data_IF_399097044950
#
_entry.id   IF_399097044950
#
_cell.length_a   1.000
_cell.length_b   1.000
_cell.length_c   1.000
_cell.angle_alpha   90.00
_cell.angle_beta   90.00
_cell.angle_gamma   90.00
#
_symmetry.space_group_name_H-M   'P 1'
#
loop_
_entity.id
_entity.type
_entity.pdbx_description
1 polymer ?
#
# COMPACT_ATOMS: atom_id res chain seq x y z
N UNK A 1 65.79 33.10 -5.95
CA UNK A 1 65.46 31.65 -5.02
C UNK A 1 64.36 30.79 -5.83
N UNK A 2 64.42 29.87 -6.88
CA UNK A 2 63.59 28.97 -7.37
C UNK A 2 61.98 29.18 -7.52
N UNK A 3 61.79 28.86 -8.52
CA UNK A 3 60.82 27.75 -9.29
C UNK A 3 60.02 27.46 -8.87
N UNK A 4 58.55 26.97 -9.40
CA UNK A 4 58.38 26.48 -11.08
C UNK A 4 56.82 26.29 -11.20
N UNK A 5 56.18 26.79 -12.31
CA UNK A 5 55.08 26.14 -12.90
C UNK A 5 54.07 24.75 -12.31
N UNK A 6 52.99 25.58 -12.05
CA UNK A 6 52.19 24.44 -13.32
C UNK A 6 50.24 24.41 -13.28
N UNK A 7 49.62 24.11 -13.97
CA UNK A 7 48.48 24.50 -14.52
C UNK A 7 47.69 22.71 -13.85
N UNK A 8 46.46 22.29 -14.57
CA UNK A 8 45.35 21.94 -13.53
C UNK A 8 44.99 20.49 -13.92
N UNK A 9 43.94 19.92 -12.62
CA UNK A 9 43.53 18.71 -13.30
C UNK A 9 42.25 18.55 -12.72
N UNK A 10 41.34 17.57 -13.44
CA UNK A 10 39.95 17.20 -13.33
C UNK A 10 39.76 16.16 -12.87
N UNK A 11 38.77 16.15 -12.47
CA UNK A 11 37.47 14.53 -12.29
C UNK A 11 37.77 13.61 -11.06
N UNK A 12 36.73 13.08 -10.38
CA UNK A 12 36.58 11.79 -10.46
C UNK A 12 35.15 11.50 -10.01
N UNK A 13 34.21 10.94 -10.58
CA UNK A 13 32.95 10.04 -9.84
C UNK A 13 33.33 8.82 -9.79
N UNK A 14 33.04 8.02 -9.17
CA UNK A 14 33.44 6.72 -8.62
C UNK A 14 32.06 5.68 -8.81
N UNK A 15 32.26 4.31 -9.59
CA UNK A 15 31.23 3.35 -10.01
C UNK A 15 31.80 2.57 -9.38
N UNK A 16 30.89 0.89 -8.67
CA UNK A 16 30.88 0.24 -8.26
C UNK A 16 29.64 -0.72 -8.23
N UNK A 17 29.52 -1.61 -8.39
CA UNK A 17 30.05 -3.23 -8.91
C UNK A 17 28.97 -3.56 -9.04
N UNK A 18 29.00 -4.84 -10.24
CA UNK A 18 27.77 -5.86 -10.78
C UNK A 18 28.50 -7.29 -10.61
N UNK A 19 28.39 -7.93 -9.99
CA UNK A 19 29.06 -9.62 -9.78
C UNK A 19 28.86 -10.42 -11.12
N UNK A 20 29.15 -11.07 -11.57
CA UNK A 20 28.74 -11.88 -12.93
C UNK A 20 28.99 -13.38 -12.70
N UNK A 21 27.96 -13.99 -13.78
CA UNK A 21 27.84 -15.51 -13.59
C UNK A 21 27.93 -16.27 -15.49
N UNK A 22 28.75 -16.79 -16.04
CA UNK A 22 28.90 -16.79 -17.45
C UNK A 22 28.29 -18.44 -17.80
N UNK A 23 27.95 -17.96 -19.01
CA UNK A 23 26.78 -19.12 -20.41
C UNK A 23 27.80 -19.63 -20.67
N UNK A 24 27.35 -21.22 -20.75
CA UNK A 24 27.91 -22.16 -21.50
C UNK A 24 27.29 -23.34 -21.12
N UNK A 25 25.80 -23.63 -21.90
CA UNK A 25 25.84 -25.05 -22.01
C UNK A 25 24.04 -24.70 -23.35
N UNK A 26 24.18 -24.97 -24.57
CA UNK A 26 23.78 -25.91 -25.63
C UNK A 26 22.35 -25.64 -26.16
N UNK A 27 23.11 -24.79 -27.62
CA UNK A 27 22.14 -25.74 -28.76
C UNK A 27 21.08 -26.06 -28.84
N UNK A 28 20.51 -25.59 -30.00
CA UNK A 28 19.89 -25.90 -31.21
C UNK A 28 18.52 -26.80 -31.55
N UNK A 29 17.67 -25.87 -32.26
CA UNK A 29 16.79 -26.95 -33.31
C UNK A 29 15.69 -26.45 -33.63
N UNK A 30 15.62 -25.53 -34.56
CA UNK A 30 14.41 -25.17 -35.49
C UNK A 30 14.11 -26.10 -36.74
N UNK A 31 12.88 -26.29 -36.62
CA UNK A 31 11.96 -26.90 -38.32
C UNK A 31 11.05 -26.07 -38.09
N UNK A 32 10.70 -25.69 -39.00
CA UNK A 32 9.65 -25.39 -40.15
C UNK A 32 8.04 -24.90 -39.78
N UNK A 33 7.86 -23.77 -39.58
CA UNK A 33 7.05 -23.51 -40.87
C UNK A 33 6.90 -22.16 -41.35
N UNK A 34 6.40 -21.42 -42.32
CA UNK A 34 7.06 -20.43 -43.36
C UNK A 34 5.75 -19.29 -43.04
N UNK A 35 5.33 -18.14 -42.41
CA UNK A 35 4.72 -16.67 -43.07
C UNK A 35 5.58 -15.69 -43.50
N UNK A 36 5.74 -15.06 -44.70
CA UNK A 36 6.52 -14.03 -45.14
C UNK A 36 6.17 -12.81 -44.75
N UNK A 37 7.57 -12.78 -44.72
CA UNK A 37 8.37 -11.46 -43.78
C UNK A 37 8.32 -10.58 -45.29
N UNK A 38 7.52 -8.93 -45.41
CA UNK A 38 7.50 -7.85 -46.06
C UNK A 38 9.26 -7.47 -45.61
N UNK A 39 9.94 -7.22 -46.77
CA UNK A 39 11.60 -7.28 -47.08
C UNK A 39 11.26 -5.38 -46.13
N UNK A 40 11.79 -5.16 -44.97
CA UNK A 40 12.25 -4.25 -44.60
C UNK A 40 13.63 -3.87 -43.68
N UNK A 41 14.34 -3.23 -43.94
CA UNK A 41 15.57 -3.36 -43.78
C UNK A 41 16.02 -3.56 -42.10
N UNK A 42 16.88 -4.18 -41.74
CA UNK A 42 18.11 -4.73 -40.85
C UNK A 42 18.49 -3.68 -40.38
N UNK A 43 18.32 -2.80 -39.16
CA UNK A 43 18.82 -1.96 -38.56
C UNK A 43 19.40 -3.25 -37.16
N UNK A 44 21.15 -3.23 -36.67
CA UNK A 44 21.49 -3.62 -35.56
C UNK A 44 21.11 -3.01 -34.40
N UNK A 45 20.41 -2.98 -33.33
CA UNK A 45 20.26 -2.58 -31.90
C UNK A 45 20.71 -3.31 -31.15
N UNK A 46 22.05 -3.63 -30.84
CA UNK A 46 22.21 -4.39 -29.24
C UNK A 46 21.45 -3.49 -27.99
N UNK A 47 21.36 -4.48 -27.08
CA UNK A 47 21.57 -3.60 -25.75
C UNK A 47 19.51 -3.83 -24.91
N UNK A 48 19.89 -4.50 -24.14
CA UNK A 48 19.15 -4.43 -22.93
C UNK A 48 18.68 -3.51 -22.48
N UNK A 49 17.67 -2.87 -23.18
CA UNK A 49 16.97 -1.50 -22.61
C UNK A 49 15.58 -1.86 -22.08
N UNK A 50 15.37 -2.06 -20.39
CA UNK A 50 14.04 -1.89 -20.51
C UNK A 50 13.70 -0.23 -20.58
N UNK A 51 12.74 -0.41 -21.74
CA UNK A 51 12.42 0.50 -21.84
C UNK A 51 11.32 0.85 -20.49
N UNK A 52 11.30 1.77 -19.94
CA UNK A 52 10.01 2.27 -18.92
C UNK A 52 8.84 2.38 -19.90
N UNK A 53 7.93 1.53 -19.72
CA UNK A 53 6.53 2.44 -20.17
C UNK A 53 6.03 3.01 -19.10
N UNK A 54 5.96 4.35 -19.18
CA UNK A 54 5.51 5.20 -17.79
C UNK A 54 3.96 4.73 -18.24
N UNK A 55 3.30 3.45 -16.78
CA UNK A 55 2.01 3.07 -16.60
C UNK A 55 1.56 4.80 -16.43
N UNK A 56 0.29 4.71 -17.42
CA UNK A 56 -0.33 5.77 -17.51
C UNK A 56 -0.49 5.84 -15.82
N UNK A 57 -0.26 6.67 -14.91
CA UNK A 57 -1.19 7.25 -13.53
C UNK A 57 -2.60 6.89 -13.31
N UNK A 58 -3.12 5.51 -13.23
CA UNK A 58 -4.60 5.26 -13.46
C UNK A 58 -5.22 5.84 -12.49
N UNK A 59 -5.87 7.10 -12.68
CA UNK A 59 -6.97 7.92 -12.04
C UNK A 59 -8.03 7.08 -11.87
N UNK A 60 -8.15 6.33 -10.88
CA UNK A 60 -9.48 5.09 -10.96
C UNK A 60 -10.62 5.78 -10.71
N UNK A 61 -11.54 6.51 -12.11
CA UNK A 61 -12.54 7.25 -11.65
C UNK A 61 -13.50 6.56 -11.92
N UNK A 62 -14.43 6.09 -11.00
CA UNK A 62 -15.22 5.25 -10.40
C UNK A 62 -16.62 5.75 -11.52
N UNK A 63 -17.60 4.93 -11.33
CA UNK A 63 -18.52 4.88 -12.17
C UNK A 63 -19.15 6.60 -12.00
N UNK A 64 -19.92 7.07 -12.76
CA UNK A 64 -20.36 8.55 -13.23
C UNK A 64 -21.81 8.42 -11.66
N UNK A 65 -21.50 9.20 -10.83
CA UNK A 65 -22.96 9.28 -9.85
C UNK A 65 -22.17 8.82 -8.90
N UNK A 66 -21.55 8.26 -8.59
CA UNK A 66 -20.86 7.11 -7.03
C UNK A 66 -20.56 8.36 -6.38
N UNK A 67 -19.69 9.78 -6.62
CA UNK A 67 -19.69 10.33 -5.81
C UNK A 67 -20.85 11.35 -5.09
N UNK A 68 -21.92 11.79 -5.66
CA UNK A 68 -22.74 12.28 -4.96
C UNK A 68 -24.01 11.26 -4.12
N UNK A 69 -23.89 9.70 -4.42
CA UNK A 69 -24.09 8.36 -3.85
C UNK A 69 -23.58 9.02 -2.24
N UNK A 70 -22.36 8.91 -2.48
CA UNK A 70 -21.19 8.50 -0.80
C UNK A 70 -21.68 9.99 -0.46
N UNK A 71 -21.74 11.22 -1.07
CA UNK A 71 -21.78 12.31 -0.21
C UNK A 71 -23.35 12.32 0.70
N UNK A 72 -24.27 12.03 0.32
CA UNK A 72 -25.44 11.56 1.01
C UNK A 72 -25.64 10.75 2.22
N UNK A 73 -25.17 9.23 1.59
CA UNK A 73 -24.35 8.64 2.68
C UNK A 73 -23.96 9.21 3.90
N UNK A 74 -22.67 9.81 3.89
CA UNK A 74 -22.36 10.74 4.64
C UNK A 74 -21.93 12.04 5.01
N UNK A 75 -23.56 12.55 4.31
CA UNK A 75 -23.34 13.90 4.90
C UNK A 75 -24.30 13.91 6.60
N UNK A 76 -23.81 14.98 7.35
CA UNK A 76 -24.09 15.03 9.05
C UNK A 76 -23.44 14.34 9.66
N UNK A 77 -22.26 13.09 9.18
CA UNK A 77 -22.20 12.38 10.01
C UNK A 77 -20.68 12.50 10.33
N UNK A 78 -20.58 12.73 11.76
CA UNK A 78 -18.78 12.76 12.32
C UNK A 78 -18.49 11.62 13.13
N UNK A 79 -17.12 11.88 12.91
CA UNK A 79 -16.24 10.84 13.73
C UNK A 79 -14.81 11.51 14.11
N UNK A 80 -14.32 10.83 15.03
CA UNK A 80 -12.88 11.02 15.64
C UNK A 80 -12.50 9.67 16.36
N UNK A 81 -11.47 9.41 16.14
CA UNK A 81 -10.65 8.16 16.72
C UNK A 81 -10.39 8.64 18.38
N UNK A 82 -11.12 8.02 19.24
CA UNK A 82 -10.42 7.90 20.30
C UNK A 82 -9.34 7.50 21.06
N UNK A 83 -8.68 6.40 19.74
CA UNK A 83 -7.58 4.87 20.58
C UNK A 83 -8.35 4.38 21.45
N UNK A 84 -9.12 4.21 21.47
CA UNK A 84 -9.78 3.32 23.19
C UNK A 84 -9.61 1.82 22.95
N UNK A 85 -9.26 1.35 21.83
CA UNK A 85 -8.92 0.15 21.25
C UNK A 85 -10.05 -0.82 21.29
N UNK A 86 -11.37 -0.68 21.19
CA UNK A 86 -12.90 -1.72 20.82
C UNK A 86 -12.67 -1.95 19.47
N UNK A 87 -12.66 -1.24 18.62
CA UNK A 87 -12.25 -1.76 17.06
C UNK A 87 -11.33 -2.37 16.96
N UNK A 88 -10.17 -2.37 17.57
CA UNK A 88 -8.44 -3.42 17.45
C UNK A 88 -9.02 -4.41 18.08
N UNK A 89 -9.90 -4.89 19.20
CA UNK A 89 -10.69 -5.82 19.72
C UNK A 89 -12.10 -6.67 19.58
N UNK A 90 -12.26 -6.59 18.20
CA UNK A 90 -13.54 -6.27 17.63
C UNK A 90 -13.29 -7.86 17.39
N UNK A 91 -14.91 -8.08 16.77
CA UNK A 91 -14.75 -9.32 15.83
C UNK A 91 -14.86 -8.92 14.49
N UNK A 92 -13.28 -8.75 13.76
CA UNK A 92 -12.87 -8.47 12.73
C UNK A 92 -11.03 -8.88 12.40
N UNK A 93 -11.38 -9.25 11.10
CA UNK A 93 -10.24 -9.34 10.45
C UNK A 93 -9.46 -8.42 9.89
N UNK A 94 -8.31 -7.84 9.81
CA UNK A 94 -7.49 -6.64 9.26
C UNK A 94 -6.67 -7.08 7.79
N UNK A 95 -7.42 -6.63 6.67
CA UNK A 95 -6.93 -6.92 5.69
C UNK A 95 -5.84 -5.95 5.27
N UNK A 96 -4.86 -6.00 4.65
CA UNK A 96 -3.51 -5.22 3.86
C UNK A 96 -3.21 -5.53 2.87
N UNK A 97 -3.30 -4.67 1.47
CA UNK A 97 -2.35 -5.39 0.52
C UNK A 97 -0.85 -4.95 0.98
N UNK A 98 -0.16 -5.70 0.35
CA UNK A 98 1.50 -5.64 -0.46
C UNK A 98 1.65 -4.37 -0.18
N UNK A 99 1.62 -3.46 -0.84
CA UNK A 99 2.04 -1.75 -0.66
C UNK A 99 1.73 -1.51 0.79
N UNK A 100 0.71 -1.25 1.60
CA UNK A 100 0.12 -0.89 2.90
C UNK A 100 1.25 -1.65 3.48
N UNK A 101 1.49 -2.79 3.72
CA UNK A 101 2.33 -3.83 4.73
C UNK A 101 4.11 -3.37 3.91
N UNK A 102 4.31 -3.21 3.36
CA UNK A 102 5.68 -2.30 2.84
C UNK A 102 6.21 -1.03 3.57
N UNK A 103 4.53 0.11 4.08
CA UNK A 103 4.64 1.13 4.81
C UNK A 103 4.65 1.24 5.89
N UNK A 104 3.68 -0.18 6.80
CA UNK A 104 4.20 -0.64 7.64
C UNK A 104 5.33 -1.09 8.17
N UNK A 105 6.26 -1.97 7.18
CA UNK A 105 7.54 -2.67 7.89
C UNK A 105 8.24 -1.24 7.84
N UNK A 106 8.36 -0.92 6.55
CA UNK A 106 9.59 0.78 6.83
C UNK A 106 9.00 1.51 8.42
N UNK A 107 7.56 1.91 8.27
CA UNK A 107 7.69 2.48 10.14
C UNK A 107 8.11 1.68 11.18
N UNK A 108 7.89 0.33 11.08
CA UNK A 108 8.60 -0.32 12.51
C UNK A 108 10.31 -0.24 11.94
N UNK A 109 10.59 -0.27 11.03
CA UNK A 109 11.91 -0.59 10.90
C UNK A 109 12.63 -2.29 10.52
N UNK A 110 11.47 -2.71 9.98
CA UNK A 110 11.59 -4.41 9.62
C UNK A 110 12.16 -4.40 8.49
N UNK A 111 12.61 -5.72 7.53
CA UNK A 111 12.47 -5.82 6.75
C UNK A 111 10.98 -6.67 6.00
N UNK A 112 10.80 -6.26 4.88
CA UNK A 112 8.84 -7.02 4.52
C UNK A 112 9.09 -8.25 4.55
N UNK A 113 9.96 -9.05 4.40
CA UNK A 113 10.38 -10.33 4.44
C UNK A 113 10.36 -10.91 5.68
N UNK A 114 10.32 -10.05 6.74
CA UNK A 114 10.27 -10.31 8.28
C UNK A 114 8.79 -9.95 8.86
N UNK A 115 8.52 -9.00 8.07
CA UNK A 115 7.32 -8.04 8.28
C UNK A 115 6.10 -9.64 7.92
N UNK A 116 5.96 -10.28 6.92
CA UNK A 116 5.09 -10.82 5.99
C UNK A 116 5.43 -12.49 7.02
N UNK A 117 6.36 -12.73 7.80
CA UNK A 117 6.43 -13.73 8.87
C UNK A 117 5.77 -13.52 10.07
N UNK A 118 6.31 -12.55 10.42
CA UNK A 118 5.82 -11.81 11.84
C UNK A 118 4.43 -11.48 11.81
N UNK A 119 4.15 -10.74 11.20
CA UNK A 119 2.87 -9.54 11.37
C UNK A 119 1.84 -10.23 10.75
N UNK A 120 1.68 -11.25 9.26
CA UNK A 120 0.88 -11.40 8.58
C UNK A 120 0.92 -12.96 8.24
N UNK A 121 -0.72 -13.69 7.89
CA UNK A 121 -0.99 -14.70 7.15
C UNK A 121 -1.19 -14.23 5.82
N UNK A 122 -0.74 -15.37 4.80
CA UNK A 122 -0.99 -15.34 3.42
C UNK A 122 -2.53 -16.00 3.36
N UNK A 123 -3.58 -15.19 2.81
CA UNK A 123 -4.66 -15.25 1.84
C UNK A 123 -4.48 -16.07 0.46
N UNK A 124 -4.97 -16.97 0.72
CA UNK A 124 -4.60 -18.13 -0.83
C UNK A 124 -5.47 -17.86 -1.95
N UNK A 125 -6.67 -17.22 -1.36
CA UNK A 125 -8.05 -16.87 -2.75
C UNK A 125 -7.18 -15.53 -3.16
N UNK A 126 -6.64 -14.45 -2.81
CA UNK A 126 -6.67 -13.23 -3.26
C UNK A 126 -5.46 -12.68 -3.48
N UNK A 127 -4.16 -12.55 -4.27
CA UNK A 127 -2.84 -12.61 -4.52
C UNK A 127 -2.70 -10.53 -4.16
N UNK A 128 -1.65 -10.38 -3.90
CA UNK A 128 -1.47 -9.14 -3.72
C UNK A 128 -2.17 -8.62 -2.01
N UNK A 129 -2.83 -9.19 -1.26
CA UNK A 129 -3.75 -9.32 -0.06
C UNK A 129 -3.20 -10.08 1.09
N UNK A 130 -3.19 -9.27 2.37
CA UNK A 130 -2.59 -9.79 3.50
C UNK A 130 -3.43 -9.86 4.36
N UNK A 131 -3.50 -11.13 5.52
CA UNK A 131 -4.37 -10.93 6.92
C UNK A 131 -3.30 -10.65 7.73
N UNK A 132 -3.45 -9.42 8.98
CA UNK A 132 -3.00 -9.46 10.34
C UNK A 132 -3.43 -10.29 10.89
N UNK A 133 -2.53 -10.29 11.59
CA UNK A 133 -2.50 -11.81 12.92
C UNK A 133 -2.89 -10.95 13.65
N UNK A 134 -3.69 -11.53 15.08
CA UNK A 134 -3.66 -11.30 16.28
C UNK A 134 -2.49 -11.48 17.30
N UNK A 135 -2.51 -10.96 18.51
CA UNK A 135 -1.64 -11.50 19.35
C UNK A 135 -1.96 -12.39 19.80
N UNK A 136 -0.66 -13.32 19.77
CA UNK A 136 -0.46 -14.36 20.69
C UNK A 136 -1.34 -14.61 21.91
N UNK A 137 -2.04 -15.30 22.73
CA UNK A 137 -2.94 -15.45 24.06
C UNK A 137 -3.71 -14.50 24.27
N UNK A 138 -4.18 -13.14 23.25
CA UNK A 138 -4.58 -12.24 23.72
C UNK A 138 -6.73 -12.22 22.78
N UNK A 139 -6.95 -13.20 22.30
CA UNK A 139 -7.85 -13.54 21.71
C UNK A 139 -7.61 -13.25 20.00
N UNK A 140 -8.59 -12.11 19.73
CA UNK A 140 -8.88 -11.19 18.31
C UNK A 140 -8.22 -9.85 18.43
N UNK A 141 -7.63 -9.47 19.32
CA UNK A 141 -6.82 -8.53 19.22
C UNK A 141 -6.17 -8.46 18.20
N UNK A 142 -5.81 -7.14 17.62
CA UNK A 142 -4.60 -7.24 16.49
C UNK A 142 -3.51 -6.91 17.06
N UNK A 143 -2.41 -7.58 16.46
CA UNK A 143 -1.05 -7.38 16.86
C UNK A 143 -0.34 -6.37 17.00
N UNK A 144 -0.99 -5.02 16.42
CA UNK A 144 -0.26 -3.71 16.48
C UNK A 144 -1.50 -2.94 18.00
N UNK A 145 -1.97 -3.81 18.81
CA UNK A 145 -2.43 -3.14 19.97
C UNK A 145 -1.42 -2.69 20.78
N UNK A 146 -1.26 -1.85 21.77
CA UNK A 146 -0.24 -1.45 22.66
C UNK A 146 -0.78 -2.08 23.89
N UNK A 147 0.11 -2.47 25.04
CA UNK A 147 -0.65 -3.05 26.35
C UNK A 147 -1.31 -1.37 27.34
N UNK A 148 -1.66 -0.58 26.19
CA UNK A 148 -2.17 0.84 27.02
C UNK A 148 -3.34 1.19 25.80
N UNK A 149 -3.84 -0.35 24.90
CA UNK A 149 -4.76 0.16 24.39
C UNK A 149 -5.01 0.82 23.60
N UNK A 150 -3.05 1.41 22.57
CA UNK A 150 -2.84 2.69 21.62
C UNK A 150 -2.79 1.42 20.52
N UNK A 151 -3.22 2.25 19.17
CA UNK A 151 -2.61 1.55 17.97
C UNK A 151 -1.32 1.57 18.12
N UNK A 152 -0.10 0.88 18.06
CA UNK A 152 1.32 1.22 17.69
C UNK A 152 1.53 1.97 15.73
N UNK A 153 0.35 1.31 15.35
CA UNK A 153 0.72 1.78 13.98
C UNK A 153 -0.29 2.82 13.45
N UNK A 154 -0.48 4.11 14.23
CA UNK A 154 -1.92 4.79 13.70
C UNK A 154 -1.53 5.79 13.48
N UNK A 155 -0.37 5.70 12.86
CA UNK A 155 -0.15 7.00 11.57
C UNK A 155 0.32 6.60 10.23
N UNK A 156 0.08 4.87 10.10
CA UNK A 156 0.55 4.06 9.02
C UNK A 156 -0.52 2.91 9.14
N UNK A 157 -1.88 3.14 9.46
CA UNK A 157 -2.65 2.10 9.50
C UNK A 157 -2.96 1.77 8.20
N UNK A 158 -3.58 0.40 7.93
CA UNK A 158 -4.03 0.33 6.59
C UNK A 158 -5.27 0.43 6.19
N UNK A 159 -5.48 0.62 5.27
CA UNK A 159 -6.67 1.41 4.56
C UNK A 159 -8.09 0.69 5.03
N UNK A 160 -8.63 -0.13 5.52
CA UNK A 160 -9.60 -0.88 6.37
C UNK A 160 -9.79 0.07 7.50
N UNK A 161 -8.79 0.21 8.32
CA UNK A 161 -8.88 0.99 10.09
C UNK A 161 -8.88 2.40 9.36
N UNK A 162 -8.24 3.12 8.78
CA UNK A 162 -8.21 4.10 8.45
C UNK A 162 -9.22 5.08 7.69
N UNK A 163 -9.99 4.31 7.54
CA UNK A 163 -11.62 4.07 6.80
C UNK A 163 -12.71 3.74 7.78
N UNK A 164 -12.68 3.71 8.70
CA UNK A 164 -13.27 2.66 9.65
C UNK A 164 -13.73 4.56 10.07
N UNK A 165 -14.95 4.64 10.54
CA UNK A 165 -16.34 4.17 10.60
C UNK A 165 -17.18 4.20 9.03
N UNK A 166 -16.66 4.74 7.92
CA UNK A 166 -16.76 4.91 6.30
C UNK A 166 -17.05 4.10 5.79
N UNK A 167 -16.98 2.28 6.37
CA UNK A 167 -17.78 1.08 5.37
C UNK A 167 -18.79 1.43 4.81
N UNK A 168 -19.16 0.73 3.83
CA UNK A 168 -20.39 0.50 3.18
C UNK A 168 -22.03 0.28 4.38
N UNK A 169 -20.83 -0.82 5.05
CA UNK A 169 -22.05 -1.65 5.66
C UNK A 169 -22.55 -0.63 6.91
N UNK A 170 -22.02 0.21 7.26
CA UNK A 170 -22.22 1.80 8.27
C UNK A 170 -22.55 2.92 7.60
N UNK A 171 -22.76 2.80 6.37
CA UNK A 171 -23.24 4.05 5.87
C UNK A 171 -24.87 3.83 6.07
N UNK A 172 -25.97 3.56 6.76
CA UNK A 172 -27.04 2.97 6.90
C UNK A 172 -27.21 3.99 8.18
N UNK A 173 -28.44 5.01 8.02
CA UNK A 173 -28.60 5.44 9.45
C UNK A 173 -28.87 4.25 10.84
N UNK A 174 -29.29 3.05 10.54
CA UNK A 174 -29.63 2.15 11.85
C UNK A 174 -28.38 1.66 12.26
N UNK A 175 -27.28 1.21 11.10
CA UNK A 175 -26.15 0.70 11.46
C UNK A 175 -25.31 1.95 12.05
N UNK A 176 -25.30 2.95 11.33
CA UNK A 176 -24.35 3.96 11.98
C UNK A 176 -24.70 4.30 13.56
N UNK A 177 -25.87 4.23 13.96
CA UNK A 177 -26.29 4.63 15.24
C UNK A 177 -25.84 3.22 16.05
N UNK A 178 -26.42 2.25 15.85
CA UNK A 178 -25.95 0.96 16.38
C UNK A 178 -24.44 0.52 16.20
N UNK A 179 -23.23 0.91 16.04
CA UNK A 179 -22.56 1.15 15.95
C UNK A 179 -21.89 2.15 16.81
N UNK A 180 -22.09 3.29 16.70
CA UNK A 180 -22.26 4.46 17.77
C UNK A 180 -22.49 3.99 19.42
N UNK A 181 -23.73 3.29 19.66
CA UNK A 181 -24.09 3.10 20.57
C UNK A 181 -23.04 2.10 21.27
N UNK A 182 -23.21 0.95 20.37
CA UNK A 182 -23.09 -0.28 21.19
C UNK A 182 -21.21 -0.58 20.83
N UNK A 183 -20.39 -0.17 19.88
CA UNK A 183 -19.04 -0.56 19.32
C UNK A 183 -18.47 0.63 19.95
N UNK A 184 -18.53 2.00 18.96
CA UNK A 184 -17.46 2.96 18.91
C UNK A 184 -18.21 4.33 19.65
N UNK A 185 -17.71 4.82 20.80
CA UNK A 185 -17.78 6.26 21.39
C UNK A 185 -16.94 7.47 20.33
N UNK A 186 -16.98 7.06 19.14
CA UNK A 186 -16.04 8.11 18.49
C UNK A 186 -17.44 8.42 17.18
N UNK A 187 -17.88 7.64 17.15
CA UNK A 187 -19.28 8.32 16.18
C UNK A 187 -19.88 9.39 16.90
N UNK A 188 -19.82 10.84 16.22
CA UNK A 188 -20.70 11.62 16.62
C UNK A 188 -20.57 12.04 18.26
N UNK A 189 -18.68 12.13 18.20
CA UNK A 189 -18.28 12.75 19.48
C UNK A 189 -18.14 14.05 19.43
N UNK A 190 -18.17 15.24 20.50
CA UNK A 190 -18.34 16.40 20.38
C UNK A 190 -16.86 16.72 19.48
N UNK A 191 -15.82 16.19 19.67
CA UNK A 191 -14.50 16.90 19.05
C UNK A 191 -14.47 16.24 17.91
N UNK A 192 -15.22 15.66 17.06
CA UNK A 192 -15.56 15.41 15.78
C UNK A 192 -16.00 16.02 15.06
N UNK A 193 -14.99 16.49 13.79
CA UNK A 193 -15.52 17.05 12.29
C UNK A 193 -16.35 16.58 11.38
N UNK A 194 -17.18 17.33 10.83
CA UNK A 194 -18.37 16.32 10.04
C UNK A 194 -17.71 15.92 8.61
N UNK A 195 -17.94 14.90 8.13
CA UNK A 195 -17.78 14.33 6.78
C UNK A 195 -17.72 15.38 5.92
N UNK A 196 -16.18 15.41 5.35
CA UNK A 196 -16.02 16.61 4.11
C UNK A 196 -16.54 15.20 3.05
N UNK A 197 -17.51 15.03 2.46
CA UNK A 197 -17.90 14.49 1.40
C UNK A 197 -16.70 14.18 0.19
N UNK A 198 -16.36 15.76 -0.19
CA UNK A 198 -15.24 15.47 -1.10
C UNK A 198 -14.17 15.17 -1.09
N UNK A 199 -13.57 14.56 0.51
CA UNK A 199 -12.12 14.19 0.62
C UNK A 199 -13.00 12.64 0.92
N UNK A 200 -13.14 12.12 -0.20
CA UNK A 200 -13.76 10.90 -0.31
C UNK A 200 -12.33 9.89 -0.34
N UNK A 201 -12.00 9.17 0.54
CA UNK A 201 -10.98 8.61 0.80
C UNK A 201 -10.34 7.35 -0.67
N UNK A 202 -9.81 8.34 -1.56
CA UNK A 202 -9.70 7.21 -2.92
C UNK A 202 -8.84 5.91 -2.34
N UNK A 203 -8.49 5.53 -3.64
CA UNK A 203 -7.89 3.90 -3.48
C UNK A 203 -6.71 4.63 -3.65
N UNK A 204 -5.82 4.07 -2.56
CA UNK A 204 -4.48 4.71 -1.86
C UNK A 204 -4.02 5.64 -0.65
N UNK A 205 -5.21 6.63 -0.79
CA UNK A 205 -5.12 7.48 0.72
C UNK A 205 -5.68 7.33 1.59
N UNK A 206 -4.76 6.93 2.74
CA UNK A 206 -5.47 6.61 4.21
C UNK A 206 -5.67 8.42 4.57
N UNK A 207 -6.68 8.26 5.28
CA UNK A 207 -6.76 9.67 6.46
C UNK A 207 -6.19 9.21 6.94
N UNK A 208 -5.12 10.41 7.67
CA UNK A 208 -4.07 10.77 8.76
C UNK A 208 -4.77 11.15 9.65
#
# INVERSE_FOLDING_TARGET
MFQQVGRPQQRAINTGVIAAIPSSVIRRSLKSKTCEVAKGQRTQVAGAGWTAIALPEVEERGPAGSDKIYETLVAGKRFTCTQCGKCCTGEGEVWATDAECEVIARHLGVRLADFYQRYTKKYSRKAGWRLLRYQPGAGKACIFLGPDNKCTIHSVRPKQCSTYPWWPELQSAGAWYAEAEHVCEGIDHPDAEEANAAERPRAGEGRQ
#
